data_IF_641350128692
#
_entry.id   IF_641350128692
#
_cell.length_a   1.000
_cell.length_b   1.000
_cell.length_c   1.000
_cell.angle_alpha   90.00
_cell.angle_beta   90.00
_cell.angle_gamma   90.00
#
_symmetry.space_group_name_H-M   'P 1'
#
loop_
_entity.id
_entity.type
_entity.pdbx_description
1 polymer ?
#
# COMPACT_ATOMS: atom_id res chain seq x y z
N UNK A 1 -3.01 -7.27 3.92
CA UNK A 1 -3.33 -8.71 4.33
C UNK A 1 -4.01 -8.63 5.90
N UNK A 2 -4.72 -9.64 6.29
CA UNK A 2 -4.68 -9.69 7.80
C UNK A 2 -3.93 -11.22 8.66
N UNK A 3 -3.81 -10.65 9.59
CA UNK A 3 -2.56 -11.29 10.44
C UNK A 3 -3.28 -11.98 11.39
N UNK A 4 -3.08 -13.18 12.18
CA UNK A 4 -3.69 -13.42 13.74
C UNK A 4 -2.97 -12.49 14.31
N UNK A 5 -3.88 -11.78 15.65
CA UNK A 5 -3.08 -11.16 16.57
C UNK A 5 -2.67 -12.19 17.48
N UNK A 6 -1.71 -12.40 17.70
CA UNK A 6 -0.76 -13.00 18.77
C UNK A 6 0.76 -12.11 18.68
N UNK A 7 0.72 -12.82 19.88
CA UNK A 7 2.38 -11.83 20.18
C UNK A 7 3.41 -13.53 20.42
N UNK A 8 4.75 -13.50 19.96
CA UNK A 8 5.33 -14.67 20.20
C UNK A 8 6.90 -14.16 20.73
N UNK A 9 7.54 -14.61 21.07
CA UNK A 9 8.98 -14.75 21.91
C UNK A 9 9.60 -15.02 20.87
N UNK A 10 10.18 -14.62 20.05
CA UNK A 10 11.41 -15.14 19.06
C UNK A 10 13.13 -14.40 19.34
N UNK A 11 13.73 -15.32 19.49
CA UNK A 11 15.30 -15.18 19.97
C UNK A 11 15.12 -14.16 20.89
N UNK A 12 14.44 -14.43 22.16
CA UNK A 12 14.58 -13.36 23.13
C UNK A 12 13.58 -12.03 22.93
N UNK A 13 13.16 -11.82 21.71
CA UNK A 13 12.53 -10.44 21.55
C UNK A 13 10.63 -10.60 21.67
N UNK A 14 10.15 -9.83 21.36
CA UNK A 14 9.00 -10.14 21.96
C UNK A 14 8.44 -9.44 20.45
N UNK A 15 7.61 -10.52 19.73
CA UNK A 15 7.22 -10.01 18.24
C UNK A 15 5.41 -10.10 18.40
N UNK A 16 4.72 -9.79 17.29
CA UNK A 16 3.48 -9.46 16.84
C UNK A 16 3.06 -8.04 17.13
N UNK A 17 3.72 -7.21 17.83
CA UNK A 17 2.98 -5.53 17.95
C UNK A 17 3.16 -4.98 16.44
N UNK A 18 2.89 -3.71 16.35
CA UNK A 18 2.49 -3.02 15.43
C UNK A 18 3.74 -2.55 15.07
N UNK A 19 4.36 -2.35 14.00
CA UNK A 19 5.75 -2.10 13.66
C UNK A 19 5.95 -1.71 12.33
N UNK A 20 6.58 0.00 12.34
CA UNK A 20 7.02 1.04 11.19
C UNK A 20 7.86 0.79 10.71
N UNK A 21 8.72 -0.08 11.06
CA UNK A 21 10.21 0.61 10.89
C UNK A 21 11.09 0.89 11.83
N UNK A 22 10.30 1.40 12.87
CA UNK A 22 11.33 2.34 14.02
C UNK A 22 11.12 1.92 15.52
N UNK A 23 12.35 1.93 15.70
CA UNK A 23 12.65 1.33 16.75
C UNK A 23 12.12 1.76 18.58
N UNK A 24 10.67 2.06 18.10
CA UNK A 24 9.91 2.24 19.24
C UNK A 24 9.20 1.33 20.22
N UNK A 25 10.13 0.80 20.80
CA UNK A 25 9.68 -0.16 22.00
C UNK A 25 9.26 0.75 23.43
N UNK A 26 8.11 0.03 23.01
CA UNK A 26 7.12 0.59 24.03
C UNK A 26 6.13 -0.43 24.65
N UNK A 27 5.85 -0.96 26.00
CA UNK A 27 5.15 -2.05 26.29
C UNK A 27 3.81 -1.94 26.30
N UNK A 28 2.96 -0.71 25.65
CA UNK A 28 2.09 -0.23 25.31
C UNK A 28 1.49 -0.31 23.63
N UNK A 29 2.21 -1.03 22.99
CA UNK A 29 1.94 -1.19 21.24
C UNK A 29 0.47 -1.97 21.16
N UNK A 30 -0.11 -1.34 20.39
CA UNK A 30 -1.17 -2.64 20.11
C UNK A 30 -0.60 -3.95 19.00
N UNK A 31 -1.49 -5.14 19.30
CA UNK A 31 -1.33 -6.31 18.63
C UNK A 31 -1.26 -5.93 17.25
N UNK A 32 -0.75 -6.25 16.56
CA UNK A 32 -0.91 -5.88 15.00
C UNK A 32 -2.41 -7.11 14.62
N UNK A 33 -3.05 -6.50 13.98
CA UNK A 33 -4.25 -7.50 12.84
C UNK A 33 -4.29 -7.35 11.36
N UNK A 34 -3.31 -6.81 10.77
CA UNK A 34 -3.25 -6.95 9.32
C UNK A 34 -1.60 -6.59 9.06
N UNK A 35 -1.06 -7.33 8.14
CA UNK A 35 0.22 -6.78 7.28
C UNK A 35 0.35 -5.80 6.27
N UNK A 36 0.73 -4.69 5.95
CA UNK A 36 0.93 -4.11 4.63
C UNK A 36 2.12 -4.29 3.84
N UNK A 37 2.01 -4.68 2.64
CA UNK A 37 2.76 -4.97 2.01
C UNK A 37 3.28 -4.63 0.21
N UNK A 38 4.89 -3.88 -0.20
CA UNK A 38 4.55 -3.16 -1.13
C UNK A 38 5.40 -4.57 -1.41
N UNK A 39 4.86 -4.25 -2.97
CA UNK A 39 5.95 -5.17 -4.03
C UNK A 39 6.07 -4.38 -5.38
N UNK A 40 7.18 -4.72 -6.33
CA UNK A 40 7.67 -3.85 -7.10
C UNK A 40 7.20 -5.32 -8.35
N UNK A 41 6.74 -5.26 -9.35
CA UNK A 41 6.40 -5.86 -10.47
C UNK A 41 6.93 -4.84 -12.16
N UNK A 42 8.04 -5.82 -12.31
CA UNK A 42 8.54 -5.46 -13.53
C UNK A 42 7.67 -5.08 -14.43
N UNK A 43 7.59 -3.65 -15.45
CA UNK A 43 6.19 -4.12 -16.27
C UNK A 43 7.11 -4.37 -17.44
N UNK A 44 8.28 -4.21 -17.53
CA UNK A 44 9.67 -4.79 -18.71
C UNK A 44 10.18 -5.66 -18.94
N UNK A 45 10.12 -7.01 -17.78
CA UNK A 45 10.78 -7.84 -17.39
C UNK A 45 9.56 -8.99 -16.56
N UNK A 46 10.10 -9.97 -16.44
CA UNK A 46 9.38 -11.30 -15.93
C UNK A 46 9.46 -11.30 -14.67
N UNK A 47 9.58 -10.44 -13.40
CA UNK A 47 9.67 -10.75 -12.18
C UNK A 47 9.08 -9.98 -11.16
N UNK A 48 8.49 -9.86 -9.78
CA UNK A 48 8.55 -9.04 -8.89
C UNK A 48 9.23 -9.91 -7.69
N UNK A 49 9.44 -8.77 -7.09
CA UNK A 49 9.83 -8.83 -5.54
C UNK A 49 9.50 -8.12 -4.13
N UNK A 50 8.67 -8.59 -3.00
CA UNK A 50 8.39 -7.39 -1.98
C UNK A 50 9.91 -6.68 -1.79
N UNK A 51 9.44 -5.47 -1.34
CA UNK A 51 10.69 -4.47 -0.74
C UNK A 51 10.25 -4.16 0.52
N UNK A 52 8.96 -4.25 1.38
CA UNK A 52 9.03 -3.67 2.36
C UNK A 52 7.81 -4.17 2.97
N UNK A 53 7.23 -4.57 4.34
CA UNK A 53 6.46 -5.05 4.88
C UNK A 53 6.28 -4.16 6.45
N UNK A 54 5.02 -4.02 6.62
CA UNK A 54 4.61 -3.06 7.84
C UNK A 54 3.80 -3.77 9.10
N UNK A 55 3.90 -3.98 9.88
CA UNK A 55 3.02 -4.67 10.86
C UNK A 55 1.86 -3.70 11.15
N UNK A 56 0.70 -4.01 11.25
CA UNK A 56 -0.27 -2.57 11.67
C UNK A 56 -1.56 -3.24 12.20
N UNK A 57 -2.10 -2.24 13.14
CA UNK A 57 -3.53 -1.95 13.83
C UNK A 57 -4.32 -1.37 12.85
N UNK A 58 -3.81 -1.05 11.69
CA UNK A 58 -5.02 -0.29 11.11
C UNK A 58 -4.01 1.19 10.49
N UNK A 59 -4.03 1.67 9.56
CA UNK A 59 -3.16 2.78 9.03
C UNK A 59 -4.04 3.91 8.64
N UNK A 60 -3.95 5.17 8.58
CA UNK A 60 -4.84 6.17 8.04
C UNK A 60 -3.97 6.62 7.06
N UNK A 61 -4.47 7.37 5.69
CA UNK A 61 -4.23 7.53 4.31
C UNK A 61 -2.91 8.08 4.32
N UNK A 62 -3.10 9.54 5.42
CA UNK A 62 -1.60 10.17 5.47
C UNK A 62 -0.57 9.08 5.77
N UNK A 63 -0.57 8.51 6.74
CA UNK A 63 0.88 7.52 7.10
C UNK A 63 0.75 6.53 5.74
N UNK A 64 -0.20 6.34 5.49
CA UNK A 64 -0.09 5.38 4.25
C UNK A 64 1.03 5.50 3.02
N UNK A 65 0.11 7.24 2.51
CA UNK A 65 0.87 8.05 1.60
C UNK A 65 2.39 7.98 1.71
N UNK A 66 2.63 8.20 3.31
CA UNK A 66 4.23 8.64 3.50
C UNK A 66 5.05 7.50 3.49
N UNK A 67 4.87 6.07 3.35
CA UNK A 67 4.97 4.96 3.31
C UNK A 67 5.22 4.51 1.80
N UNK A 68 4.52 5.08 1.13
CA UNK A 68 4.15 5.01 -0.22
C UNK A 68 5.97 5.72 -0.73
N UNK A 69 5.05 6.95 -0.36
CA UNK A 69 6.96 8.01 -0.69
C UNK A 69 8.03 7.81 -0.51
N UNK A 70 7.84 7.11 0.28
CA UNK A 70 9.77 6.66 0.87
C UNK A 70 10.02 5.46 0.15
N UNK A 71 8.79 4.51 -0.47
CA UNK A 71 9.40 3.73 -1.34
C UNK A 71 9.29 3.84 -2.11
N UNK A 72 8.76 4.66 -3.31
CA UNK A 72 9.07 5.38 -4.43
C UNK A 72 10.78 6.57 -4.21
N UNK A 73 10.82 6.95 -3.12
CA UNK A 73 12.26 7.66 -2.94
C UNK A 73 13.14 6.58 -3.14
N UNK A 74 13.52 4.96 -1.89
CA UNK A 74 14.23 4.12 -2.06
C UNK A 74 14.42 3.48 -4.09
N UNK A 75 13.34 3.50 -4.37
CA UNK A 75 13.47 2.64 -5.93
C UNK A 75 13.97 3.31 -7.49
N UNK A 76 13.69 4.93 -6.75
CA UNK A 76 14.28 6.35 -7.52
C UNK A 76 16.08 5.65 -7.08
N UNK A 77 16.65 5.83 -6.29
CA UNK A 77 17.78 5.78 -5.89
C UNK A 77 18.29 4.70 -6.23
N UNK A 78 17.94 3.53 -6.63
CA UNK A 78 18.11 2.02 -7.22
C UNK A 78 18.15 2.34 -8.94
N UNK A 79 18.02 3.60 -9.90
CA UNK A 79 17.73 3.51 -10.66
C UNK A 79 16.03 3.30 -11.23
N UNK A 80 15.37 2.32 -10.36
CA UNK A 80 14.15 1.54 -10.91
C UNK A 80 12.84 3.08 -11.20
N UNK A 81 12.44 3.19 -12.12
CA UNK A 81 11.47 4.03 -12.70
C UNK A 81 10.02 3.30 -12.60
N UNK A 82 9.04 3.93 -11.65
CA UNK A 82 7.59 3.47 -11.16
C UNK A 82 7.19 4.28 -11.91
N UNK A 83 6.11 4.02 -13.06
CA UNK A 83 5.37 3.92 -13.76
C UNK A 83 4.23 4.24 -13.43
N UNK A 84 3.92 3.19 -12.59
CA UNK A 84 2.10 3.09 -12.09
C UNK A 84 2.27 2.40 -10.48
N UNK A 85 1.68 2.41 -9.95
CA UNK A 85 0.95 2.09 -8.67
C UNK A 85 -0.35 1.14 -8.41
N UNK A 86 -0.35 0.63 -8.03
CA UNK A 86 -1.47 -0.54 -8.20
C UNK A 86 -2.26 -1.06 -6.61
N UNK A 87 -3.44 -0.56 -6.53
CA UNK A 87 -4.03 -1.63 -5.17
C UNK A 87 -5.69 -1.58 -5.49
N UNK A 88 -6.02 -2.08 -4.26
CA UNK A 88 -7.11 -3.10 -4.64
C UNK A 88 -8.36 -1.83 -4.05
N UNK A 89 -9.67 -1.92 -4.41
CA UNK A 89 -11.02 -1.36 -4.48
C UNK A 89 -11.68 -1.26 -2.63
N UNK A 90 -10.85 -0.53 -2.21
CA UNK A 90 -11.07 -0.40 -0.94
C UNK A 90 -10.95 1.06 -0.18
N UNK A 91 -12.06 1.59 0.08
CA UNK A 91 -12.11 3.19 0.07
C UNK A 91 -11.04 3.71 0.95
N UNK A 92 -10.35 3.01 1.71
CA UNK A 92 -8.69 3.49 2.30
C UNK A 92 -7.88 3.86 1.62
N UNK A 93 -7.81 2.91 0.25
CA UNK A 93 -6.93 3.12 -0.89
C UNK A 93 -7.29 4.41 -1.97
N UNK A 94 -8.32 4.42 -2.06
CA UNK A 94 -9.07 5.92 -2.26
C UNK A 94 -8.41 7.00 -2.09
N UNK A 95 -8.60 7.14 -0.60
CA UNK A 95 -8.08 8.26 0.12
C UNK A 95 -6.65 8.62 0.44
N UNK A 96 -5.60 7.58 -0.15
CA UNK A 96 -4.31 7.10 -0.46
C UNK A 96 -4.47 7.63 -1.96
N UNK A 97 -5.06 8.01 -2.77
CA UNK A 97 -4.80 8.01 -4.36
C UNK A 97 -5.38 9.58 -4.40
N UNK A 98 -6.01 10.18 -3.49
CA UNK A 98 -6.41 11.60 -3.27
C UNK A 98 -5.24 12.24 -2.10
N UNK A 99 -4.51 11.33 -1.33
CA UNK A 99 -3.19 12.57 -0.63
C UNK A 99 -2.08 12.58 -1.56
N UNK A 100 -2.13 11.45 -2.35
CA UNK A 100 -0.53 11.77 -3.19
C UNK A 100 -1.62 12.62 -4.70
N UNK A 101 -2.26 13.20 -4.49
CA UNK A 101 -3.09 14.35 -5.55
C UNK A 101 -3.71 13.43 -6.88
N UNK A 102 -4.31 12.38 -6.79
CA UNK A 102 -4.87 11.36 -8.10
C UNK A 102 -6.33 12.34 -7.47
N UNK A 103 -7.23 11.69 -8.38
CA UNK A 103 -8.89 11.85 -8.11
C UNK A 103 -9.14 11.13 -8.93
N UNK A 104 -9.71 9.70 -7.99
CA UNK A 104 -10.11 8.71 -8.86
C UNK A 104 -11.75 8.68 -8.67
N UNK A 105 -12.59 9.65 -8.33
CA UNK A 105 -14.01 9.97 -8.46
C UNK A 105 -14.88 10.30 -9.98
N UNK A 106 -15.64 9.83 -10.47
CA UNK A 106 -15.93 10.04 -11.78
C UNK A 106 -16.23 10.56 -12.62
N UNK A 107 -16.54 11.82 -12.09
CA UNK A 107 -17.02 13.24 -12.82
C UNK A 107 -15.59 13.79 -13.11
N UNK A 108 -14.33 13.48 -12.87
CA UNK A 108 -13.28 14.51 -12.95
C UNK A 108 -11.72 13.82 -13.04
N UNK A 109 -12.11 12.46 -13.26
CA UNK A 109 -11.07 11.28 -13.05
C UNK A 109 -9.41 11.96 -13.26
N UNK A 110 -8.89 12.20 -12.43
CA UNK A 110 -7.23 12.14 -12.56
C UNK A 110 -6.58 11.02 -11.84
N UNK A 111 -6.32 9.93 -12.73
CA UNK A 111 -5.89 9.08 -11.86
C UNK A 111 -4.18 9.10 -12.06
N UNK A 112 -3.61 9.77 -12.42
CA UNK A 112 -1.97 10.10 -12.03
C UNK A 112 -1.73 11.11 -11.04
N UNK A 113 -0.32 11.23 -10.45
CA UNK A 113 0.00 11.71 -9.44
C UNK A 113 1.52 11.75 -9.51
N UNK A 114 2.19 13.35 -9.43
CA UNK A 114 3.46 13.61 -9.31
C UNK A 114 4.35 12.58 -8.72
N UNK A 115 5.19 12.08 -9.33
CA UNK A 115 6.81 11.07 -8.34
C UNK A 115 7.21 12.08 -7.28
N UNK A 116 7.80 11.66 -6.05
CA UNK A 116 7.99 12.59 -5.27
C UNK A 116 9.30 13.67 -5.52
N UNK A 117 10.16 12.45 -5.76
CA UNK A 117 11.22 13.22 -6.35
C UNK A 117 11.61 13.70 -8.16
N UNK A 118 11.13 12.74 -8.80
CA UNK A 118 11.61 13.35 -10.51
C UNK A 118 10.66 14.34 -10.90
N UNK A 119 9.20 14.12 -10.43
CA UNK A 119 8.15 15.07 -10.64
C UNK A 119 7.40 14.09 -11.75
N UNK A 120 7.59 13.04 -12.60
CA UNK A 120 7.04 12.44 -13.68
C UNK A 120 6.01 11.78 -13.09
N UNK A 121 4.86 11.63 -14.12
CA UNK A 121 3.30 10.82 -13.93
C UNK A 121 3.09 9.64 -13.42
N UNK A 122 2.67 9.46 -12.25
CA UNK A 122 2.89 7.63 -11.66
C UNK A 122 1.00 7.51 -12.11
N UNK A 123 0.86 6.33 -13.04
CA UNK A 123 -0.54 6.33 -12.73
C UNK A 123 -0.88 5.16 -11.61
N UNK A 124 -2.07 5.02 -11.51
CA UNK A 124 -2.92 4.58 -10.48
C UNK A 124 -3.83 3.53 -10.94
N UNK A 125 -3.62 2.18 -10.88
CA UNK A 125 -4.81 1.30 -11.71
C UNK A 125 -5.02 0.78 -10.03
N UNK A 126 -6.50 -0.10 -10.46
CA UNK A 126 -6.90 -0.64 -9.73
C UNK A 126 -7.21 -1.93 -9.89
N UNK A 127 -6.65 -3.08 -8.75
CA UNK A 127 -7.00 -4.18 -9.05
C UNK A 127 -8.42 -5.48 -10.35
N UNK A 128 -7.98 -5.05 -11.47
CA UNK A 128 -9.19 -5.43 -12.08
C UNK A 128 -10.17 -6.88 -11.68
N UNK A 129 -9.61 -7.92 -10.91
CA UNK A 129 -10.31 -8.65 -10.46
C UNK A 129 -10.64 -8.70 -8.94
N UNK A 130 -9.89 -7.17 -8.38
CA UNK A 130 -11.25 -6.98 -7.33
C UNK A 130 -12.43 -5.97 -7.39
N UNK A 131 -11.94 -5.31 -8.89
CA UNK A 131 -13.10 -4.54 -9.52
C UNK A 131 -14.49 -5.17 -9.84
N UNK A 132 -13.96 -6.34 -10.57
CA UNK A 132 -14.84 -6.96 -10.94
C UNK A 132 -15.52 -7.68 -9.98
N UNK A 133 -15.20 -8.00 -9.16
CA UNK A 133 -16.09 -9.12 -7.64
C UNK A 133 -16.68 -7.83 -7.35
N UNK A 134 -16.25 -6.73 -6.68
CA UNK A 134 -17.18 -5.90 -6.36
C UNK A 134 -18.52 -5.42 -7.00
N UNK A 135 -18.28 -5.62 -8.77
CA UNK A 135 -19.30 -4.96 -9.51
C UNK A 135 -20.45 -6.01 -9.54
N UNK A 136 -20.10 -7.15 -9.58
CA UNK A 136 -21.11 -8.25 -9.38
C UNK A 136 -22.34 -8.97 -8.45
N UNK A 137 -22.17 -7.79 -7.10
CA UNK A 137 -23.36 -8.56 -6.35
C UNK A 137 -24.90 -7.29 -6.91
N UNK A 138 -24.36 -6.72 -7.77
CA UNK A 138 -25.73 -5.99 -8.01
C UNK A 138 -26.44 -5.66 -9.18
N UNK A 139 -25.29 -6.29 -10.29
CA UNK A 139 -25.97 -6.93 -11.83
C UNK A 139 -26.16 -8.27 -12.12
N UNK A 140 -25.88 -9.36 -11.77
CA UNK A 140 -26.31 -10.23 -12.14
C UNK A 140 -27.09 -11.40 -11.10
N UNK A 141 -28.16 -10.80 -11.73
CA UNK A 141 -29.61 -11.09 -11.68
C UNK A 141 -29.90 -11.31 -12.95
N UNK A 142 -29.21 -12.79 -13.12
CA UNK A 142 -29.98 -13.65 -14.66
C UNK A 142 -30.63 -14.23 -13.94
#
# INVERSE_FOLDING_TARGET
MSIRRQTELDNGKLCGYFDYGTDLESPELPIANNALTFMVNAVNGNWKIPIAYFLIDGLNAIKRTNLIKIALEYLHETEIKVVSLTFDVLLCNFKVGNELGARLEAVNLKSTFSHPITGEGVCIFLDSCHCLKCATPWDLKI
#
